data_IF_748144003757
#
_entry.id   IF_748144003757
#
_cell.length_a   1.000
_cell.length_b   1.000
_cell.length_c   1.000
_cell.angle_alpha   90.00
_cell.angle_beta   90.00
_cell.angle_gamma   90.00
#
_symmetry.space_group_name_H-M   'P 1'
#
loop_
_entity.id
_entity.type
_entity.pdbx_description
1 polymer ?
#
# COMPACT_ATOMS: atom_id res chain seq x y z
N UNK A 1 -65.98 19.18 -5.17
CA UNK A 1 -65.43 18.41 -4.19
C UNK A 1 -65.32 17.18 -4.67
N UNK A 2 -63.77 17.11 -5.37
CA UNK A 2 -62.43 17.76 -5.57
C UNK A 2 -61.87 17.35 -3.96
N UNK A 3 -60.80 16.43 -4.24
CA UNK A 3 -59.38 16.53 -3.83
C UNK A 3 -58.51 15.83 -4.68
N UNK A 4 -57.95 16.33 -5.53
CA UNK A 4 -56.25 15.63 -6.31
C UNK A 4 -54.96 15.51 -5.05
N UNK A 5 -55.02 14.51 -4.70
CA UNK A 5 -53.71 14.61 -3.75
C UNK A 5 -52.38 14.85 -4.28
N UNK A 6 -51.99 16.31 -4.27
CA UNK A 6 -50.92 16.23 -5.35
C UNK A 6 -49.65 16.26 -4.21
N UNK A 7 -48.48 15.04 -4.73
CA UNK A 7 -47.47 14.92 -4.38
C UNK A 7 -46.42 15.70 -4.51
N UNK A 8 -45.93 16.25 -3.30
CA UNK A 8 -44.80 17.26 -3.19
C UNK A 8 -43.62 16.66 -3.03
N UNK A 9 -42.80 17.25 -4.46
CA UNK A 9 -41.29 16.35 -4.91
C UNK A 9 -41.07 17.48 -4.02
N UNK A 10 -39.88 16.61 -3.30
CA UNK A 10 -38.89 17.40 -2.55
C UNK A 10 -37.57 17.69 -2.97
N UNK A 11 -37.56 19.10 -3.53
CA UNK A 11 -35.75 19.54 -3.92
C UNK A 11 -34.44 18.82 -3.33
N UNK A 12 -33.41 18.68 -3.71
CA UNK A 12 -32.49 18.36 -3.29
C UNK A 12 -31.62 19.50 -3.39
N UNK A 13 -31.40 20.25 -1.94
CA UNK A 13 -30.43 21.62 -2.05
C UNK A 13 -29.05 20.75 -2.47
N UNK A 14 -28.46 21.37 -3.32
CA UNK A 14 -27.05 20.69 -3.86
C UNK A 14 -26.16 22.00 -3.32
N UNK A 15 -25.44 21.67 -1.94
CA UNK A 15 -24.20 22.29 -1.21
C UNK A 15 -23.19 22.72 -2.72
N UNK A 16 -22.92 24.09 -2.62
CA UNK A 16 -22.08 23.77 -3.99
C UNK A 16 -20.44 23.35 -3.26
N UNK A 17 -19.40 23.00 -4.06
CA UNK A 17 -18.13 22.42 -3.49
C UNK A 17 -17.39 23.50 -3.55
N UNK A 18 -16.41 23.27 -2.18
CA UNK A 18 -15.55 24.52 -2.29
C UNK A 18 -14.50 24.01 -3.22
N UNK A 19 -13.65 25.92 -3.53
CA UNK A 19 -13.24 26.06 -4.65
C UNK A 19 -11.46 25.03 -4.29
N UNK A 20 -11.14 24.93 -5.01
CA UNK A 20 -9.59 24.00 -4.73
C UNK A 20 -8.42 25.40 -3.92
N UNK A 21 -8.11 25.19 -3.08
CA UNK A 21 -6.83 25.91 -2.66
C UNK A 21 -5.51 26.04 -3.56
N UNK A 22 -5.23 27.20 -3.44
CA UNK A 22 -4.57 28.15 -3.88
C UNK A 22 -2.81 27.16 -3.41
N UNK A 23 -1.82 27.43 -4.53
CA UNK A 23 -0.06 26.99 -4.12
C UNK A 23 0.18 27.26 -2.90
N UNK A 24 -0.23 28.60 -2.17
CA UNK A 24 0.20 29.33 -1.28
C UNK A 24 -0.21 28.66 0.22
N UNK A 25 -2.07 28.56 -0.25
CA UNK A 25 -2.32 27.34 0.87
C UNK A 25 -1.79 25.79 0.81
N UNK A 26 -1.43 25.63 0.14
CA UNK A 26 -0.74 24.13 -0.19
C UNK A 26 0.78 23.86 0.65
N UNK A 27 1.73 25.46 0.37
CA UNK A 27 2.54 25.58 0.87
C UNK A 27 2.85 25.74 2.69
N UNK A 28 1.98 26.69 2.76
CA UNK A 28 1.16 27.02 4.51
C UNK A 28 0.71 25.27 5.28
N UNK A 29 0.24 24.77 4.86
CA UNK A 29 0.14 23.25 5.45
C UNK A 29 0.90 22.61 5.53
N UNK A 30 2.64 22.36 5.57
CA UNK A 30 3.32 21.85 5.66
C UNK A 30 3.68 21.86 7.34
N UNK A 31 3.21 22.71 7.61
CA UNK A 31 4.38 23.28 9.18
C UNK A 31 2.58 22.93 10.28
N UNK A 32 1.71 22.74 10.36
CA UNK A 32 0.79 22.76 11.17
C UNK A 32 1.47 21.38 12.43
N UNK A 33 1.73 21.37 13.39
CA UNK A 33 2.38 20.38 14.29
C UNK A 33 0.85 19.84 14.93
N UNK A 34 0.47 18.51 14.85
CA UNK A 34 -0.64 18.02 15.69
C UNK A 34 -0.18 18.34 17.02
N UNK A 35 -0.85 18.76 18.08
CA UNK A 35 -0.94 19.11 19.21
C UNK A 35 -0.22 17.96 19.99
N UNK A 36 -1.36 16.70 19.37
CA UNK A 36 -1.16 15.63 20.55
C UNK A 36 -0.36 14.40 19.71
N UNK A 37 0.41 14.70 18.92
CA UNK A 37 1.67 13.27 18.53
C UNK A 37 2.70 14.09 19.21
N UNK A 38 3.23 12.79 20.05
CA UNK A 38 4.41 13.13 20.62
C UNK A 38 5.49 11.86 20.07
N UNK A 39 6.71 12.30 20.43
CA UNK A 39 7.85 11.54 19.87
C UNK A 39 7.91 10.13 20.79
N UNK A 40 8.40 9.19 20.49
CA UNK A 40 8.76 7.75 21.36
C UNK A 40 10.10 8.23 21.89
N UNK A 41 10.15 8.25 23.23
CA UNK A 41 11.49 8.03 24.13
C UNK A 41 12.56 6.44 23.01
N UNK A 42 13.68 7.05 23.55
CA UNK A 42 14.67 5.98 23.21
C UNK A 42 14.62 4.52 23.76
N UNK A 43 14.05 4.87 25.07
CA UNK A 43 14.28 3.03 25.57
C UNK A 43 12.51 2.74 25.76
N UNK A 44 11.83 3.63 25.18
CA UNK A 44 10.33 3.17 24.51
C UNK A 44 10.24 2.25 23.23
N UNK A 45 10.90 2.97 22.32
CA UNK A 45 11.26 2.33 20.86
C UNK A 45 11.83 1.66 21.31
N UNK A 46 12.90 0.79 21.97
CA UNK A 46 13.72 0.00 21.90
C UNK A 46 12.55 -1.50 22.88
N UNK A 47 11.82 -1.23 23.77
CA UNK A 47 11.34 -1.89 23.91
C UNK A 47 9.98 -2.76 23.35
N UNK A 48 8.99 -1.41 22.37
CA UNK A 48 8.41 -2.13 21.55
C UNK A 48 8.92 -2.87 20.48
N UNK A 49 10.10 -2.33 19.88
CA UNK A 49 10.14 -3.32 18.61
C UNK A 49 10.60 -4.63 19.24
N UNK A 50 11.61 -4.60 20.33
CA UNK A 50 11.59 -5.90 20.90
C UNK A 50 10.71 -7.08 21.18
N UNK A 51 9.57 -6.20 21.76
CA UNK A 51 7.99 -6.68 22.00
C UNK A 51 7.33 -7.86 20.94
N UNK A 52 7.30 -6.37 19.88
CA UNK A 52 6.40 -6.47 18.64
C UNK A 52 7.07 -8.06 17.66
N UNK A 53 8.34 -7.54 17.76
CA UNK A 53 9.48 -8.49 16.58
C UNK A 53 8.99 -10.09 17.36
N UNK A 54 8.93 -10.24 18.67
CA UNK A 54 8.79 -11.65 19.48
C UNK A 54 7.76 -12.08 19.75
N UNK A 55 6.40 -11.43 19.59
CA UNK A 55 4.75 -11.68 19.21
C UNK A 55 4.48 -11.72 17.66
N UNK A 56 5.74 -10.96 16.72
CA UNK A 56 5.38 -11.64 15.51
C UNK A 56 6.00 -13.22 15.25
N UNK A 57 7.10 -13.27 15.66
CA UNK A 57 7.73 -14.26 15.19
C UNK A 57 6.95 -15.29 15.87
N UNK A 58 6.12 -15.64 17.15
CA UNK A 58 5.06 -16.47 17.50
C UNK A 58 3.67 -16.68 16.24
N UNK A 59 3.65 -15.38 16.51
CA UNK A 59 2.30 -15.23 16.08
C UNK A 59 1.75 -14.79 14.58
N UNK A 60 2.48 -14.46 13.87
CA UNK A 60 2.89 -14.60 12.10
C UNK A 60 1.68 -15.41 11.58
N UNK A 61 0.87 -15.14 10.75
CA UNK A 61 -0.49 -15.48 9.53
C UNK A 61 0.94 -16.07 8.62
N UNK A 62 0.55 -17.66 8.59
CA UNK A 62 1.38 -18.21 6.83
C UNK A 62 0.49 -17.48 5.97
N UNK A 63 0.98 -16.65 5.40
CA UNK A 63 0.79 -16.24 3.97
C UNK A 63 1.73 -16.40 3.08
N UNK A 64 0.93 -16.66 1.52
CA UNK A 64 2.20 -17.10 0.41
C UNK A 64 2.81 -16.13 -0.21
N UNK A 65 2.86 -14.80 -0.12
CA UNK A 65 3.59 -13.44 0.04
C UNK A 65 4.48 -13.72 0.90
N UNK A 66 4.87 -14.66 2.40
CA UNK A 66 5.78 -14.42 3.43
C UNK A 66 6.50 -15.51 3.24
N UNK A 67 6.31 -16.41 2.71
CA UNK A 67 7.39 -17.60 2.68
C UNK A 67 8.53 -17.47 1.91
N UNK A 68 8.56 -16.86 0.85
CA UNK A 68 9.74 -16.94 -0.16
C UNK A 68 11.18 -16.36 0.68
N UNK A 69 10.65 -16.10 1.92
CA UNK A 69 12.38 -15.87 2.94
C UNK A 69 13.17 -17.11 3.25
N UNK A 70 12.24 -17.80 3.26
CA UNK A 70 12.63 -19.28 4.16
C UNK A 70 13.66 -20.36 3.64
N UNK A 71 14.19 -19.99 2.31
CA UNK A 71 14.99 -20.64 1.82
C UNK A 71 16.45 -20.11 1.89
N UNK A 72 17.35 -20.57 2.47
CA UNK A 72 18.69 -20.62 3.26
C UNK A 72 19.32 -18.98 2.85
N UNK A 73 20.06 -18.37 3.94
CA UNK A 73 20.85 -17.42 4.33
C UNK A 73 21.70 -17.59 3.15
N UNK A 74 22.42 -18.42 2.14
CA UNK A 74 23.28 -19.07 2.04
C UNK A 74 23.76 -18.58 0.29
N UNK A 75 22.15 -18.41 -0.56
CA UNK A 75 22.02 -18.00 -1.61
C UNK A 75 20.94 -16.77 -1.88
N UNK A 76 21.23 -15.78 -1.54
CA UNK A 76 20.63 -14.19 -1.46
C UNK A 76 21.44 -13.87 -3.04
N UNK A 77 21.15 -14.29 -4.54
CA UNK A 77 21.52 -13.63 -5.89
C UNK A 77 20.32 -12.48 -6.47
N UNK A 78 21.23 -11.95 -7.49
CA UNK A 78 20.37 -10.78 -7.38
C UNK A 78 18.88 -11.07 -8.14
N UNK A 79 18.48 -12.38 -8.83
CA UNK A 79 17.88 -12.86 -9.14
C UNK A 79 16.44 -13.10 -7.95
N UNK A 80 17.20 -13.75 -7.02
CA UNK A 80 16.02 -14.12 -5.60
C UNK A 80 15.69 -12.46 -5.35
N UNK A 81 16.28 -11.81 -5.18
CA UNK A 81 15.77 -9.87 -4.36
C UNK A 81 14.76 -10.10 -5.59
N UNK A 82 14.72 -9.65 -6.86
CA UNK A 82 14.18 -9.37 -8.11
C UNK A 82 12.54 -10.07 -7.87
N UNK A 83 12.83 -11.32 -7.57
CA UNK A 83 11.37 -12.37 -7.49
C UNK A 83 11.26 -11.89 -6.02
N UNK A 84 11.69 -11.92 -4.94
CA UNK A 84 11.12 -10.70 -3.57
C UNK A 84 10.24 -9.75 -3.76
N UNK A 85 10.95 -8.88 -4.54
CA UNK A 85 10.44 -7.42 -5.03
C UNK A 85 8.67 -7.55 -5.59
N UNK A 86 9.14 -8.47 -6.64
CA UNK A 86 8.46 -8.73 -7.19
C UNK A 86 6.83 -9.32 -6.41
N UNK A 87 7.13 -10.37 -5.69
CA UNK A 87 5.98 -11.06 -4.87
C UNK A 87 5.35 -10.13 -4.10
N UNK A 88 6.29 -9.32 -3.21
CA UNK A 88 6.08 -8.25 -2.60
C UNK A 88 4.72 -7.38 -3.16
N UNK A 89 5.61 -6.36 -4.56
CA UNK A 89 4.68 -5.68 -5.19
C UNK A 89 3.25 -6.18 -5.38
N UNK A 90 2.92 -7.79 -5.79
CA UNK A 90 1.65 -8.30 -6.50
C UNK A 90 1.16 -8.05 -5.10
N UNK A 91 1.47 -8.49 -3.87
CA UNK A 91 0.78 -8.58 -2.87
C UNK A 91 0.09 -7.60 -2.58
N UNK A 92 0.95 -6.72 -2.07
CA UNK A 92 0.34 -5.59 -1.66
C UNK A 92 -0.31 -4.66 -2.47
N UNK A 93 -0.23 -4.50 -3.87
CA UNK A 93 -1.25 -4.03 -4.88
C UNK A 93 -2.32 -4.61 -4.48
N UNK A 94 -2.58 -5.90 -4.46
CA UNK A 94 -3.98 -6.96 -4.23
C UNK A 94 -4.45 -6.69 -3.14
N UNK A 95 -3.94 -6.53 -2.00
CA UNK A 95 -4.05 -6.23 -0.57
C UNK A 95 -4.87 -4.73 -0.49
N UNK A 96 -4.56 -4.01 -1.59
CA UNK A 96 -5.23 -2.72 -1.05
C UNK A 96 -6.73 -3.00 -1.21
N UNK A 97 -7.75 -2.55 -0.31
CA UNK A 97 -9.18 -2.56 -0.11
C UNK A 97 -9.79 -3.99 -0.68
N UNK A 98 -8.78 -4.81 -0.13
CA UNK A 98 -8.91 -5.99 -0.62
C UNK A 98 -8.91 -7.16 0.58
N UNK A 99 -9.86 -8.17 1.26
CA UNK A 99 -9.26 -9.23 2.15
C UNK A 99 -8.52 -10.27 2.25
N UNK A 100 -7.23 -10.39 3.04
CA UNK A 100 -6.51 -11.27 2.67
C UNK A 100 -7.11 -12.64 2.58
N UNK A 101 -7.95 -13.11 3.06
CA UNK A 101 -8.52 -14.51 2.65
C UNK A 101 -8.42 -14.43 1.06
N UNK A 102 -9.39 -13.40 0.32
CA UNK A 102 -9.21 -13.90 -0.69
C UNK A 102 -8.68 -13.12 -1.62
N UNK A 103 -7.54 -12.46 -1.43
CA UNK A 103 -6.23 -12.19 -1.69
C UNK A 103 -5.48 -13.65 -2.19
N UNK A 104 -5.44 -14.44 -1.24
CA UNK A 104 -4.45 -16.21 -1.08
C UNK A 104 -5.12 -16.72 -2.39
N UNK A 105 -5.98 -16.92 -2.47
CA UNK A 105 -6.32 -17.52 -4.48
C UNK A 105 -6.08 -16.70 -4.88
N UNK A 106 -6.22 -15.63 -5.33
CA UNK A 106 -5.84 -14.94 -6.51
C UNK A 106 -4.14 -14.82 -6.72
N UNK A 107 -3.39 -14.09 -5.23
CA UNK A 107 -2.12 -14.08 -5.49
C UNK A 107 -1.62 -15.40 -6.01
N UNK A 108 -2.06 -17.03 -5.19
CA UNK A 108 -1.11 -18.20 -5.71
C UNK A 108 -1.42 -18.26 -7.47
N UNK A 109 -2.95 -18.13 -7.95
CA UNK A 109 -3.11 -18.06 -9.35
C UNK A 109 -2.43 -17.26 -10.05
N UNK A 110 -2.01 -16.12 -9.49
CA UNK A 110 -0.79 -15.16 -10.39
C UNK A 110 0.24 -15.84 -10.73
N UNK A 111 0.85 -15.57 -9.24
CA UNK A 111 2.15 -16.30 -9.30
C UNK A 111 2.63 -17.67 -10.47
N UNK A 112 1.76 -18.49 -10.35
CA UNK A 112 1.54 -19.39 -11.00
C UNK A 112 1.49 -19.51 -12.84
N UNK A 113 0.82 -18.46 -13.03
CA UNK A 113 1.04 -17.71 -14.97
C UNK A 113 2.11 -17.02 -14.71
N UNK A 114 2.26 -15.66 -13.77
CA UNK A 114 3.34 -14.96 -13.93
C UNK A 114 4.75 -15.23 -12.74
N UNK A 115 5.05 -15.88 -12.69
CA UNK A 115 5.97 -16.43 -11.59
C UNK A 115 7.50 -15.25 -11.52
N UNK A 116 7.65 -14.25 -12.73
CA UNK A 116 8.43 -13.82 -12.58
C UNK A 116 7.96 -11.70 -13.60
N UNK A 117 8.76 -10.90 -12.85
CA UNK A 117 8.44 -9.52 -13.83
C UNK A 117 8.44 -9.99 -15.62
N UNK A 118 9.32 -10.43 -15.49
CA UNK A 118 9.23 -10.23 -17.14
C UNK A 118 8.09 -11.27 -17.61
N UNK A 119 7.58 -12.43 -17.35
CA UNK A 119 6.40 -13.12 -17.44
C UNK A 119 5.07 -12.13 -17.29
N UNK A 120 5.12 -10.99 -16.42
CA UNK A 120 4.06 -10.12 -16.49
C UNK A 120 4.45 -9.22 -17.33
N UNK A 121 5.52 -8.75 -17.73
CA UNK A 121 5.57 -7.78 -18.53
C UNK A 121 5.07 -8.10 -20.20
N UNK A 122 5.15 -9.41 -20.23
CA UNK A 122 4.77 -9.69 -21.81
C UNK A 122 3.47 -10.17 -22.03
N UNK A 123 2.80 -10.05 -20.39
CA UNK A 123 1.24 -10.33 -20.42
C UNK A 123 0.12 -9.35 -21.42
N UNK A 124 -1.03 -9.98 -22.35
CA UNK A 124 -1.80 -8.78 -22.77
C UNK A 124 -2.47 -8.12 -21.65
N UNK A 125 -3.50 -7.00 -21.59
CA UNK A 125 -3.93 -6.11 -20.83
C UNK A 125 -5.50 -7.26 -20.61
N UNK A 126 -5.73 -8.04 -21.82
CA UNK A 126 -7.07 -8.59 -21.35
C UNK A 126 -6.38 -10.17 -20.44
N UNK A 127 -5.53 -10.63 -20.47
CA UNK A 127 -4.89 -12.11 -20.01
C UNK A 127 -5.22 -11.46 -18.26
N UNK A 128 -4.39 -10.51 -17.99
CA UNK A 128 -4.50 -9.31 -16.92
C UNK A 128 -5.67 -9.52 -16.03
N UNK A 129 -6.35 -8.74 -17.05
CA UNK A 129 -7.97 -8.47 -16.69
C UNK A 129 -8.88 -9.88 -15.98
N UNK A 130 -8.29 -10.82 -16.62
CA UNK A 130 -9.10 -12.40 -16.89
C UNK A 130 -8.92 -12.91 -15.03
N UNK A 131 -7.55 -12.56 -14.99
CA UNK A 131 -6.92 -13.26 -13.65
C UNK A 131 -7.00 -12.21 -12.85
N UNK A 132 -7.22 -11.01 -12.87
CA UNK A 132 -7.73 -9.92 -11.60
C UNK A 132 -9.17 -10.11 -11.71
N UNK A 133 -10.25 -10.90 -12.59
CA UNK A 133 -11.57 -10.90 -12.71
C UNK A 133 -11.94 -11.08 -10.97
N UNK A 134 -12.93 -10.05 -10.33
CA UNK A 134 -13.60 -10.32 -8.97
C UNK A 134 -12.86 -9.68 -7.82
N UNK A 135 -11.31 -9.50 -8.18
CA UNK A 135 -10.63 -8.06 -7.38
C UNK A 135 -11.01 -6.76 -7.14
N UNK A 136 -11.78 -6.02 -8.23
CA UNK A 136 -12.26 -4.99 -8.51
C UNK A 136 -11.48 -4.11 -8.33
N UNK A 137 -11.07 -2.60 -8.78
CA UNK A 137 -10.71 -1.69 -9.21
C UNK A 137 -9.60 -2.14 -10.04
N UNK A 138 -9.66 -2.54 -11.72
CA UNK A 138 -9.55 -3.07 -12.43
C UNK A 138 -7.67 -2.08 -13.02
N UNK A 139 -7.84 -0.42 -12.76
CA UNK A 139 -6.69 0.47 -12.52
C UNK A 139 -5.41 -0.49 -11.83
N UNK A 140 -5.89 -1.18 -10.56
CA UNK A 140 -4.85 -1.68 -10.31
C UNK A 140 -3.36 -2.89 -10.85
N UNK A 141 -4.38 -3.49 -11.78
CA UNK A 141 -4.19 -4.48 -12.54
C UNK A 141 -3.37 -4.22 -13.42
N UNK A 142 -3.96 -2.96 -14.42
CA UNK A 142 -3.26 -2.05 -15.36
C UNK A 142 -2.40 -1.38 -15.35
N UNK A 143 -2.31 -0.65 -14.14
CA UNK A 143 -0.49 -0.30 -13.41
C UNK A 143 0.43 -1.12 -12.83
N UNK A 144 0.32 -2.55 -12.77
CA UNK A 144 0.89 -3.04 -11.69
C UNK A 144 1.87 -3.40 -13.56
N UNK A 145 0.72 -4.43 -14.66
CA UNK A 145 1.30 -4.33 -16.12
C UNK A 145 2.05 -3.76 -16.51
N UNK A 146 2.12 -1.84 -16.64
CA UNK A 146 2.35 -0.80 -17.05
C UNK A 146 3.70 -0.54 -16.36
N UNK A 147 3.60 -0.88 -14.89
CA UNK A 147 4.78 -0.70 -14.07
C UNK A 147 5.63 -2.12 -14.48
N UNK A 148 5.67 -3.42 -14.84
CA UNK A 148 6.30 -4.07 -15.24
C UNK A 148 6.74 -4.20 -16.28
N UNK A 149 6.06 -3.46 -16.95
CA UNK A 149 6.87 -3.40 -18.46
C UNK A 149 8.17 -1.81 -18.34
N UNK A 150 7.60 -1.25 -17.24
CA UNK A 150 8.34 -0.02 -17.49
C UNK A 150 10.31 -0.73 -16.89
N UNK A 151 9.68 -1.42 -15.58
CA UNK A 151 10.85 -2.42 -14.89
C UNK A 151 12.19 -2.98 -16.25
N UNK A 152 11.18 -3.83 -17.25
CA UNK A 152 11.93 -4.65 -17.82
C UNK A 152 12.41 -3.82 -18.84
N UNK A 153 11.63 -2.80 -19.46
CA UNK A 153 12.34 -2.21 -20.46
C UNK A 153 13.28 -1.04 -19.96
N UNK A 154 13.33 -1.12 -18.39
CA UNK A 154 14.78 -0.73 -17.81
C UNK A 154 16.05 -1.42 -17.70
N UNK A 155 16.24 -2.71 -17.85
CA UNK A 155 16.62 -3.47 -17.61
C UNK A 155 16.68 -4.90 -16.69
N UNK A 156 15.32 -4.88 -16.21
CA UNK A 156 14.31 -5.71 -15.41
C UNK A 156 14.74 -5.69 -13.90
N UNK A 157 15.53 -4.68 -13.82
CA UNK A 157 15.94 -4.55 -12.15
C UNK A 157 15.44 -3.28 -11.55
N UNK A 158 15.03 -3.83 -10.13
CA UNK A 158 13.74 -2.97 -8.81
C UNK A 158 14.60 -1.76 -8.44
N UNK A 159 14.56 -0.76 -8.33
CA UNK A 159 15.12 0.36 -7.65
C UNK A 159 15.09 -0.35 -6.00
N UNK A 160 16.15 0.15 -5.76
CA UNK A 160 16.08 -0.20 -4.23
C UNK A 160 16.18 0.91 -3.17
N UNK A 161 15.53 2.37 -3.77
CA UNK A 161 15.29 3.34 -3.00
C UNK A 161 13.88 3.37 -3.17
N UNK A 162 13.48 3.96 -1.87
CA UNK A 162 11.32 4.47 -2.24
C UNK A 162 11.39 5.50 -3.18
N UNK A 163 12.59 6.44 -3.37
CA UNK A 163 12.30 7.63 -4.66
C UNK A 163 12.32 7.02 -6.04
N UNK A 164 13.47 5.61 -6.30
CA UNK A 164 13.55 4.97 -7.14
C UNK A 164 12.46 4.74 -7.61
N UNK A 165 11.42 3.52 -6.52
CA UNK A 165 10.28 2.97 -6.48
C UNK A 165 9.01 3.67 -6.83
N UNK A 166 8.99 4.92 -6.23
CA UNK A 166 7.93 5.44 -6.34
C UNK A 166 7.97 6.33 -7.86
N UNK A 167 8.76 6.38 -8.80
CA UNK A 167 8.86 6.68 -10.06
C UNK A 167 7.86 5.72 -10.98
N UNK A 168 8.39 4.22 -10.78
CA UNK A 168 7.18 3.36 -11.56
C UNK A 168 5.57 3.63 -11.58
N UNK A 169 5.21 3.22 -12.44
CA UNK A 169 3.82 3.42 -11.99
C UNK A 169 2.97 2.57 -11.21
N UNK A 170 2.17 3.24 -10.53
CA UNK A 170 1.43 2.57 -9.73
C UNK A 170 1.86 2.21 -8.65
N UNK A 171 3.03 2.53 -8.32
CA UNK A 171 3.96 2.55 -6.96
C UNK A 171 3.87 4.04 -6.13
N UNK A 172 3.13 3.89 -5.01
CA UNK A 172 3.36 5.34 -4.35
C UNK A 172 4.19 5.02 -2.80
N UNK A 173 4.18 5.57 -2.06
CA UNK A 173 4.79 6.00 -0.63
C UNK A 173 4.47 4.71 0.18
N UNK A 174 3.48 4.32 0.31
CA UNK A 174 3.20 2.88 1.04
C UNK A 174 4.12 1.88 0.58
N UNK A 175 3.98 1.73 -1.15
CA UNK A 175 4.27 0.29 -1.55
C UNK A 175 5.92 0.09 -1.84
N UNK A 176 6.16 1.25 -2.09
CA UNK A 176 7.51 1.70 -2.31
C UNK A 176 8.12 1.37 -0.70
N UNK A 177 7.85 1.88 0.56
CA UNK A 177 8.24 1.64 1.46
C UNK A 177 8.18 0.43 1.77
N UNK A 178 6.94 -0.77 1.31
CA UNK A 178 7.23 -1.89 1.83
C UNK A 178 7.65 -2.86 0.80
N UNK A 179 8.25 -2.45 -0.49
CA UNK A 179 9.00 -3.07 -1.34
C UNK A 179 10.74 -2.59 -0.60
N UNK A 180 10.69 -1.72 -0.34
CA UNK A 180 12.26 -1.52 -0.40
C UNK A 180 12.71 -2.42 1.20
N UNK A 181 12.27 -2.17 2.74
CA UNK A 181 11.60 -2.17 3.57
C UNK A 181 11.49 -4.27 3.90
N UNK A 182 10.93 -4.78 3.08
CA UNK A 182 10.13 -6.03 2.76
C UNK A 182 11.43 -7.16 2.53
N UNK A 183 11.41 -6.58 0.44
CA UNK A 183 12.59 -7.50 -0.14
C UNK A 183 13.92 -6.87 -0.04
N UNK A 184 14.30 -5.65 0.28
CA UNK A 184 15.70 -4.83 0.47
C UNK A 184 16.13 -4.59 1.63
N UNK A 185 15.59 -5.10 2.68
CA UNK A 185 16.02 -5.00 4.26
C UNK A 185 16.49 -3.56 4.34
N UNK A 186 15.70 -2.80 3.65
CA UNK A 186 16.02 -1.32 3.71
C UNK A 186 15.38 -0.41 5.17
N UNK A 187 15.40 0.38 6.08
CA UNK A 187 15.45 0.58 7.24
C UNK A 187 14.83 2.04 6.90
N UNK A 188 12.93 1.69 5.55
CA UNK A 188 12.41 2.90 5.83
C UNK A 188 11.17 2.84 6.02
N UNK A 189 9.87 3.86 6.73
CA UNK A 189 8.59 3.44 7.46
C UNK A 189 7.81 3.09 5.74
N UNK A 190 6.73 2.79 6.11
CA UNK A 190 5.38 2.53 5.51
C UNK A 190 4.32 2.32 6.31
N UNK A 191 3.32 3.51 6.24
CA UNK A 191 2.00 3.80 6.85
C UNK A 191 0.83 3.46 6.08
N UNK A 192 -0.11 2.92 7.01
CA UNK A 192 -1.04 2.76 6.50
C UNK A 192 -2.34 2.33 7.55
N UNK A 193 -3.32 2.62 7.18
CA UNK A 193 -4.23 2.55 8.43
C UNK A 193 -4.56 1.66 8.85
N UNK A 194 -3.86 0.25 9.58
CA UNK A 194 -3.35 -0.31 10.42
C UNK A 194 -2.33 0.05 11.37
N UNK A 195 -1.31 0.86 10.69
CA UNK A 195 0.02 1.43 11.47
C UNK A 195 -0.44 2.08 12.17
N UNK A 196 -1.12 3.46 11.61
CA UNK A 196 -1.98 4.27 11.99
C UNK A 196 -2.54 4.41 13.37
N UNK A 197 -3.87 3.15 13.04
CA UNK A 197 -4.46 2.58 14.12
C UNK A 197 -4.04 2.51 15.35
N UNK A 198 -2.45 1.60 15.25
CA UNK A 198 -1.87 1.01 16.57
C UNK A 198 -1.43 2.30 17.31
N UNK A 199 -0.48 3.09 16.15
CA UNK A 199 0.50 4.24 17.13
C UNK A 199 -0.34 5.24 17.61
N UNK A 200 -1.60 5.75 17.38
CA UNK A 200 -2.43 6.84 17.90
C UNK A 200 -3.28 6.23 18.90
N UNK A 201 -3.39 5.07 19.34
CA UNK A 201 -4.09 4.48 20.38
C UNK A 201 -2.99 4.18 21.58
N UNK A 202 -1.44 3.67 20.99
CA UNK A 202 -0.40 3.31 22.02
C UNK A 202 0.11 4.85 21.91
N UNK A 203 0.55 5.57 21.55
CA UNK A 203 0.14 7.18 22.32
C UNK A 203 -0.83 8.27 22.61
N UNK A 204 -2.00 7.39 22.70
CA UNK A 204 -3.43 8.14 22.69
C UNK A 204 -3.78 9.76 22.37
N UNK A 205 -3.10 9.41 20.70
CA UNK A 205 -3.61 10.47 19.20
C UNK A 205 -4.92 10.40 19.10
N UNK A 206 -5.41 11.81 19.99
CA UNK A 206 -6.90 11.90 19.56
C UNK A 206 -7.16 12.76 18.04
N UNK A 207 -6.19 13.01 17.41
CA UNK A 207 -6.12 13.51 16.15
C UNK A 207 -7.10 12.64 14.35
N UNK A 208 -7.96 12.92 14.17
CA UNK A 208 -8.79 12.56 12.94
C UNK A 208 -7.78 11.71 11.74
N UNK A 209 -7.80 10.67 11.94
CA UNK A 209 -6.62 10.15 10.79
C UNK A 209 -7.15 10.47 9.26
N UNK A 210 -8.51 10.81 9.28
CA UNK A 210 -8.76 11.22 7.96
C UNK A 210 -8.48 12.87 7.34
N UNK A 211 -7.37 13.33 8.51
CA UNK A 211 -7.00 14.63 7.96
C UNK A 211 -5.72 14.45 7.49
N UNK A 212 -5.25 15.01 6.37
CA UNK A 212 -4.26 15.02 6.04
C UNK A 212 -2.29 15.34 6.58
N UNK A 213 -2.88 16.21 7.07
CA UNK A 213 -1.68 17.16 8.35
C UNK A 213 -1.80 15.46 9.18
N UNK A 214 -2.17 15.50 9.80
CA UNK A 214 -2.31 14.18 10.43
C UNK A 214 -1.54 13.10 10.41
N UNK A 215 -2.00 12.00 8.48
CA UNK A 215 -1.22 11.34 8.02
C UNK A 215 0.55 11.75 7.95
N UNK A 216 0.53 12.98 7.20
CA UNK A 216 1.78 13.76 7.15
C UNK A 216 2.10 13.87 8.70
N UNK A 217 2.14 13.54 9.45
CA UNK A 217 2.39 13.43 10.79
C UNK A 217 2.74 11.89 10.91
N UNK A 218 2.16 11.43 10.57
CA UNK A 218 2.53 9.78 10.75
C UNK A 218 4.07 9.86 10.21
N UNK A 219 4.06 9.55 9.26
CA UNK A 219 4.84 9.46 8.40
C UNK A 219 6.62 10.18 8.44
#
# INVERSE_FOLDING_TARGET
MDEVVVARRRTRSTRPRPAPKTKAEREDSVGVAVKDIEDFGVGEVVEIRASLLEWYDENKRDLPWRRSRRVAKEEVDEDTDRRRAYEVWVSEVMLQQTRVQTVIAYFNRWMLKWPSIQHLAGASIEEVNELWAGLGYYRRARFLLEGAKMIVDGGGEFPKSVEGLCKIRGIGNYTAGAIASIAFEKAVPLVDGNVIRVIARLKAISTSPKEKSAVTAFW
#
